data_IF_873811758646
#
_entry.id   IF_873811758646
#
_cell.length_a   1.000
_cell.length_b   1.000
_cell.length_c   1.000
_cell.angle_alpha   90.00
_cell.angle_beta   90.00
_cell.angle_gamma   90.00
#
_symmetry.space_group_name_H-M   'P 1'
#
loop_
_entity.id
_entity.type
_entity.pdbx_description
1 polymer ?
#
# COMPACT_ATOMS: atom_id res chain seq x y z
N UNK A 1 3.73 12.39 -5.62
CA UNK A 1 2.44 12.25 -5.42
C UNK A 1 2.08 10.75 -4.54
N UNK A 2 3.33 10.26 -4.07
CA UNK A 2 2.48 9.31 -3.34
C UNK A 2 3.14 8.99 -1.81
N UNK A 3 3.95 9.89 -1.61
CA UNK A 3 4.73 9.37 -0.37
C UNK A 3 3.68 10.42 1.01
N UNK A 4 3.51 11.36 0.45
CA UNK A 4 1.92 11.83 1.22
C UNK A 4 1.10 11.35 0.94
N UNK A 5 0.32 10.30 0.31
CA UNK A 5 -0.75 9.49 0.32
C UNK A 5 -0.69 8.58 1.02
N UNK A 6 0.18 7.87 1.22
CA UNK A 6 1.07 6.36 2.28
C UNK A 6 0.82 7.12 3.89
N UNK A 7 1.70 8.40 3.91
CA UNK A 7 1.59 9.09 5.27
C UNK A 7 0.16 9.36 5.61
N UNK A 8 -0.52 10.04 4.73
CA UNK A 8 -2.31 10.09 4.74
C UNK A 8 -3.01 9.15 5.18
N UNK A 9 -2.82 7.79 4.36
CA UNK A 9 -3.39 6.28 5.25
C UNK A 9 -3.02 6.06 6.24
N UNK A 10 -1.60 6.06 6.29
CA UNK A 10 -1.57 5.50 7.89
C UNK A 10 -1.43 6.63 8.75
N UNK A 11 -2.08 7.59 8.62
CA UNK A 11 -2.47 8.54 9.86
C UNK A 11 -4.00 8.99 9.84
N UNK A 12 -5.00 8.07 9.29
CA UNK A 12 -5.89 8.54 9.22
C UNK A 12 -6.72 6.75 9.23
N UNK A 13 -7.49 6.71 9.77
CA UNK A 13 -8.76 5.75 9.92
C UNK A 13 -9.36 5.44 8.77
N UNK A 14 -9.91 4.06 7.80
CA UNK A 14 -10.55 4.19 7.15
C UNK A 14 -11.91 4.18 7.78
N UNK A 15 -12.91 5.16 7.41
CA UNK A 15 -14.06 4.68 8.05
C UNK A 15 -15.60 3.95 6.65
N UNK A 16 -15.27 3.74 5.74
CA UNK A 16 -15.68 2.57 4.99
C UNK A 16 -15.19 1.39 4.74
N UNK A 17 -16.05 0.45 4.64
CA UNK A 17 -15.21 -0.72 4.11
C UNK A 17 -14.49 -1.21 2.93
N UNK A 18 -15.03 -0.32 1.74
CA UNK A 18 -13.91 0.24 0.72
C UNK A 18 -12.55 0.68 0.65
N UNK A 19 -12.78 1.84 1.65
CA UNK A 19 -11.58 2.58 2.02
C UNK A 19 -10.61 1.80 2.95
N UNK A 20 -10.65 0.35 3.56
CA UNK A 20 -9.78 0.12 3.93
C UNK A 20 -8.94 -1.32 3.83
N UNK A 21 -9.43 -1.26 1.68
CA UNK A 21 -8.56 -1.72 1.13
C UNK A 21 -7.62 -0.71 0.18
N UNK A 22 -6.31 -1.16 0.83
CA UNK A 22 -5.09 -0.25 -0.16
C UNK A 22 -4.88 -1.04 -0.85
N UNK A 23 -4.67 -0.53 -2.32
CA UNK A 23 -4.08 -1.24 -2.99
C UNK A 23 -2.53 -1.13 -3.57
N UNK A 24 -1.77 -1.63 -3.83
CA UNK A 24 -0.29 -1.57 -4.09
C UNK A 24 0.08 -2.10 -5.58
N UNK A 25 0.04 -1.07 -6.19
CA UNK A 25 -0.10 -1.31 -7.53
C UNK A 25 1.13 -0.51 -8.24
N UNK A 26 1.53 -1.52 -9.92
CA UNK A 26 2.86 -0.75 -10.01
C UNK A 26 2.86 -0.51 -11.53
N UNK A 27 1.09 -0.32 -12.17
CA UNK A 27 0.75 0.51 -13.77
C UNK A 27 -0.01 1.85 -12.46
N UNK A 28 0.63 3.47 -13.57
CA UNK A 28 -0.08 4.60 -13.37
C UNK A 28 -1.58 4.67 -13.29
N UNK A 29 -1.62 4.25 -14.78
CA UNK A 29 -3.27 4.31 -14.75
C UNK A 29 -4.40 3.53 -14.16
N UNK A 30 -3.65 2.48 -13.67
CA UNK A 30 -4.80 1.35 -12.39
C UNK A 30 -4.64 2.57 -10.88
N UNK A 31 -3.53 2.64 -10.73
CA UNK A 31 -3.59 3.75 -9.68
C UNK A 31 -4.59 4.90 -9.59
N UNK A 32 -4.53 5.69 -10.71
CA UNK A 32 -5.49 6.59 -11.40
C UNK A 32 -7.04 6.22 -11.16
N UNK A 33 -7.42 5.39 -12.01
CA UNK A 33 -8.73 4.94 -11.65
C UNK A 33 -9.30 4.35 -10.54
N UNK A 34 -7.92 3.54 -9.78
CA UNK A 34 -8.45 3.30 -7.77
C UNK A 34 -8.87 5.10 -7.00
N UNK A 35 -8.25 5.28 -7.57
CA UNK A 35 -8.48 6.68 -6.72
C UNK A 35 -9.31 7.07 -7.29
N UNK A 36 -9.63 7.66 -8.27
CA UNK A 36 -10.93 8.08 -9.03
C UNK A 36 -12.12 7.06 -8.27
N UNK A 37 -12.13 6.26 -8.32
CA UNK A 37 -13.22 5.32 -7.90
C UNK A 37 -13.43 5.29 -6.28
N UNK A 38 -12.33 6.34 -5.62
CA UNK A 38 -12.27 6.34 -4.21
C UNK A 38 -11.75 5.40 -3.35
N UNK A 39 -10.80 4.51 -4.63
CA UNK A 39 -10.15 3.74 -3.28
C UNK A 39 -8.32 4.36 -3.01
N UNK A 40 -8.48 3.54 -1.87
CA UNK A 40 -7.02 3.79 -1.67
C UNK A 40 -5.95 3.42 -2.30
N UNK A 41 -5.15 4.11 -2.73
CA UNK A 41 -4.06 3.40 -3.97
C UNK A 41 -2.71 3.76 -3.86
N UNK A 42 -1.19 2.99 -3.71
CA UNK A 42 -0.21 3.31 -3.63
C UNK A 42 0.65 2.51 -5.14
N UNK A 43 1.35 4.01 -5.90
CA UNK A 43 1.81 3.36 -6.64
C UNK A 43 3.35 2.87 -6.49
N UNK A 44 3.85 1.92 -6.49
CA UNK A 44 4.94 1.25 -6.58
C UNK A 44 6.05 1.19 -7.62
N UNK A 45 7.01 2.12 -7.75
CA UNK A 45 8.17 1.92 -8.94
C UNK A 45 9.60 1.83 -8.55
N UNK A 46 10.15 1.00 -8.83
CA UNK A 46 12.08 1.00 -8.48
C UNK A 46 12.93 2.05 -9.28
N UNK A 47 12.31 3.21 -10.12
CA UNK A 47 13.26 3.14 -10.64
C UNK A 47 12.98 4.81 -10.59
N UNK A 48 12.03 5.49 -9.28
CA UNK A 48 11.89 7.04 -9.17
C UNK A 48 11.96 7.45 -8.01
N UNK A 49 12.59 8.72 -7.52
CA UNK A 49 12.78 8.84 -6.05
C UNK A 49 11.53 9.69 -5.54
N UNK A 50 10.65 9.98 -7.06
CA UNK A 50 9.48 10.69 -7.02
C UNK A 50 8.26 10.14 -6.09
N UNK A 51 8.64 8.45 -6.10
CA UNK A 51 7.51 7.70 -5.86
C UNK A 51 8.01 6.12 -4.96
N UNK A 52 6.83 5.57 -4.07
CA UNK A 52 8.16 4.70 -3.39
C UNK A 52 8.11 3.22 -4.16
N UNK A 53 9.25 2.84 -3.95
CA UNK A 53 9.61 1.90 -4.34
C UNK A 53 9.40 0.81 -3.39
N UNK A 54 9.00 -0.67 -4.04
CA UNK A 54 8.66 -1.97 -2.65
C UNK A 54 9.83 -1.67 -1.29
N UNK A 55 10.78 -1.74 -1.77
CA UNK A 55 11.49 -1.68 -0.48
C UNK A 55 11.54 -0.38 0.15
N UNK A 56 11.37 0.65 -0.02
CA UNK A 56 11.35 1.53 0.45
C UNK A 56 9.73 2.27 0.96
N UNK A 57 8.90 0.90 0.43
CA UNK A 57 7.70 1.03 1.48
C UNK A 57 7.53 0.21 2.51
N UNK A 58 8.45 -0.90 2.27
CA UNK A 58 8.51 -2.28 3.38
C UNK A 58 9.05 -1.10 4.59
N UNK A 59 10.54 -0.22 4.15
CA UNK A 59 11.21 0.25 5.03
C UNK A 59 10.50 1.34 5.73
N UNK A 60 9.39 2.11 5.22
CA UNK A 60 8.86 3.20 5.65
C UNK A 60 7.93 2.48 6.45
N UNK A 61 6.97 1.29 6.33
CA UNK A 61 5.88 0.82 7.17
C UNK A 61 6.92 -0.24 8.66
N UNK A 62 7.82 -0.62 8.39
CA UNK A 62 8.95 -1.15 9.35
C UNK A 62 8.87 0.22 10.61
N UNK A 63 9.33 1.33 10.32
CA UNK A 63 9.80 2.47 10.72
C UNK A 63 8.76 2.98 11.41
N UNK A 64 7.44 2.73 10.79
CA UNK A 64 6.31 3.08 11.66
C UNK A 64 5.28 2.50 12.66
N UNK A 65 5.75 0.84 12.45
CA UNK A 65 4.93 -0.08 13.11
C UNK A 65 5.19 -0.19 14.49
N UNK A 66 5.86 1.07 15.26
CA UNK A 66 5.20 0.59 16.71
C UNK A 66 4.76 2.08 17.12
N UNK A 67 4.46 3.07 15.89
CA UNK A 67 4.20 4.29 16.18
C UNK A 67 3.04 4.61 16.25
N UNK A 68 1.91 3.35 16.58
CA UNK A 68 0.52 3.57 16.89
C UNK A 68 0.03 4.48 15.36
N UNK A 69 -0.27 4.06 14.43
CA UNK A 69 -0.93 4.27 12.84
C UNK A 69 -1.71 3.40 12.83
N UNK A 70 -2.50 3.59 11.84
CA UNK A 70 -4.12 3.28 11.02
C UNK A 70 -3.29 1.30 10.42
N UNK A 71 -1.85 1.52 10.36
CA UNK A 71 -1.63 0.28 9.27
C UNK A 71 -2.22 -1.21 9.60
N UNK A 72 -2.81 -1.56 10.78
CA UNK A 72 -3.47 -2.24 10.98
C UNK A 72 -4.70 -2.61 10.54
N UNK A 73 -5.28 -1.25 10.44
CA UNK A 73 -6.98 -0.97 10.04
C UNK A 73 -7.28 -1.23 8.49
N UNK A 74 -5.85 -1.37 7.81
CA UNK A 74 -6.21 -1.46 6.29
C UNK A 74 -5.95 -2.82 5.88
N UNK A 75 -6.43 -3.36 4.62
CA UNK A 75 -6.49 -4.60 3.98
C UNK A 75 -5.67 -4.16 2.78
N UNK A 76 -4.40 -4.72 2.94
CA UNK A 76 -3.32 -4.82 1.71
C UNK A 76 -3.38 -5.62 0.56
N UNK A 77 -3.93 -4.81 -0.67
CA UNK A 77 -4.31 -5.41 -1.89
C UNK A 77 -3.12 -5.67 -2.93
N UNK A 78 -2.12 -6.49 -3.04
CA UNK A 78 -1.17 -6.81 -4.06
C UNK A 78 -1.76 -7.07 -5.44
N UNK A 79 -1.43 -5.66 -6.30
CA UNK A 79 -1.77 -5.32 -7.59
C UNK A 79 -0.74 -5.75 -9.10
N UNK A 80 0.60 -5.58 -8.91
CA UNK A 80 1.64 -4.84 -9.24
C UNK A 80 1.83 -6.21 -10.44
N UNK A 81 1.98 -5.69 -11.95
CA UNK A 81 2.19 -6.38 -12.66
C UNK A 81 3.45 -7.63 -12.81
N UNK A 82 4.18 -7.57 -12.08
CA UNK A 82 5.32 -8.48 -11.47
C UNK A 82 5.07 -9.47 -10.16
N UNK A 83 4.86 -11.08 -10.87
CA UNK A 83 4.35 -12.29 -9.68
C UNK A 83 5.78 -11.33 -8.31
N UNK A 84 7.06 -11.49 -8.70
CA UNK A 84 8.38 -11.60 -7.78
C UNK A 84 8.02 -10.26 -6.42
N UNK A 85 7.31 -9.26 -7.18
CA UNK A 85 6.90 -7.90 -6.17
C UNK A 85 5.76 -8.44 -5.30
N UNK A 86 4.67 -8.85 -6.07
CA UNK A 86 3.27 -9.01 -4.95
C UNK A 86 3.83 -10.17 -3.86
N UNK A 87 4.30 -11.38 -4.34
CA UNK A 87 5.15 -12.75 -3.69
C UNK A 87 6.08 -12.07 -2.41
N UNK A 88 6.44 -10.36 -2.89
CA UNK A 88 7.44 -10.24 -2.00
C UNK A 88 6.55 -9.40 -0.60
N UNK A 89 5.20 -8.78 -1.09
CA UNK A 89 4.69 -7.84 -0.43
C UNK A 89 3.63 -8.64 0.50
N UNK A 90 3.30 -9.46 -0.40
CA UNK A 90 2.27 -11.10 0.63
C UNK A 90 3.36 -11.55 1.78
N UNK A 91 4.74 -11.58 1.87
CA UNK A 91 5.68 -12.67 3.00
C UNK A 91 5.72 -11.47 3.53
N UNK A 92 5.65 -9.95 3.53
CA UNK A 92 5.98 -8.92 3.88
C UNK A 92 4.96 -8.54 5.21
N UNK A 93 3.29 -8.68 4.37
CA UNK A 93 2.53 -8.24 5.03
C UNK A 93 2.03 -9.56 6.32
N UNK A 94 2.23 -11.03 5.78
CA UNK A 94 2.17 -12.54 6.74
C UNK A 94 2.72 -12.16 7.80
N UNK A 95 4.28 -11.85 7.45
CA UNK A 95 5.37 -11.50 8.59
C UNK A 95 4.93 -10.22 9.68
N UNK A 96 4.13 -9.39 9.22
CA UNK A 96 3.79 -8.12 10.22
C UNK A 96 2.67 -8.11 10.65
N UNK A 97 1.57 -9.64 10.36
CA UNK A 97 0.17 -9.88 10.83
C UNK A 97 -0.52 -8.53 10.36
N UNK A 98 -0.28 -8.07 8.98
CA UNK A 98 -1.17 -7.19 7.99
C UNK A 98 -2.26 -8.00 7.29
N UNK A 99 -3.77 -7.47 7.48
CA UNK A 99 -4.51 -8.40 6.69
C UNK A 99 -4.33 -8.06 5.12
N UNK A 100 -4.24 -9.04 4.59
CA UNK A 100 -4.35 -9.32 2.91
C UNK A 100 -5.45 -10.20 2.84
N UNK A 101 -5.84 -9.38 0.95
CA UNK A 101 -6.69 -10.10 0.14
C UNK A 101 -5.98 -10.27 -1.07
N UNK A 102 -6.89 -11.39 -1.49
CA UNK A 102 -6.24 -12.13 -2.66
C UNK A 102 -7.52 -11.86 -3.94
N UNK A 103 -8.24 -10.57 -4.04
CA UNK A 103 -9.71 -10.79 -4.89
C UNK A 103 -8.97 -10.29 -6.05
#
# INVERSE_FOLDING_TARGET
MNKSFLEHYMKTKPETTEQKYLFLVDNLDIAYALIYAGYPAIFLINRSDAYHSVDSFIEYMDEIACTGTCQMDYVYVPACSSKKINDLLEVYCQNNYLNLDYS
#
